data_IF_225745669361
#
_entry.id   IF_225745669361
#
_cell.length_a   1.000
_cell.length_b   1.000
_cell.length_c   1.000
_cell.angle_alpha   90.00
_cell.angle_beta   90.00
_cell.angle_gamma   90.00
#
_symmetry.space_group_name_H-M   'P 1'
#
loop_
_entity.id
_entity.type
_entity.pdbx_description
1 polymer ?
#
# COMPACT_ATOMS: atom_id res chain seq x y z
N UNK A 1 -5.95 -19.70 -7.30
CA UNK A 1 -6.37 -18.59 -6.80
C UNK A 1 -5.81 -17.41 -7.07
N UNK A 2 -6.16 -16.47 -7.89
CA UNK A 2 -6.12 -14.85 -8.04
C UNK A 2 -5.28 -13.66 -7.08
N UNK A 3 -4.25 -14.22 -6.54
CA UNK A 3 -3.72 -13.09 -5.28
C UNK A 3 -4.22 -12.00 -5.18
N UNK A 4 -2.97 -11.46 -6.46
CA UNK A 4 -3.52 -10.03 -7.25
C UNK A 4 -4.70 -9.35 -7.81
N UNK A 5 -5.80 -10.41 -7.62
CA UNK A 5 -7.07 -9.54 -8.48
C UNK A 5 -7.84 -9.39 -6.83
N UNK A 6 -7.35 -10.28 -5.68
CA UNK A 6 -8.03 -9.48 -4.12
C UNK A 6 -7.06 -8.73 -3.85
N UNK A 7 -6.04 -8.27 -4.11
CA UNK A 7 -5.25 -7.22 -3.58
C UNK A 7 -5.81 -6.24 -4.69
N UNK A 8 -6.19 -5.98 -5.66
CA UNK A 8 -6.32 -4.86 -6.71
C UNK A 8 -7.89 -4.88 -5.72
N UNK A 9 -8.58 -5.50 -5.04
CA UNK A 9 -9.84 -4.82 -4.92
C UNK A 9 -10.03 -4.52 -3.67
N UNK A 10 -9.04 -5.18 -2.61
CA UNK A 10 -8.79 -3.97 -1.68
C UNK A 10 -7.87 -2.48 -1.43
N UNK A 11 -7.20 -2.45 -2.59
CA UNK A 11 -6.80 -1.16 -2.99
C UNK A 11 -8.07 -0.35 -3.57
N UNK A 12 -9.40 -0.84 -3.82
CA UNK A 12 -10.41 0.29 -3.75
C UNK A 12 -11.24 0.92 -2.45
N UNK A 13 -11.06 2.21 -2.32
CA UNK A 13 -11.15 2.62 -1.10
C UNK A 13 -12.22 3.70 -1.09
N UNK A 14 -12.50 4.67 -0.14
CA UNK A 14 -14.11 5.84 -0.57
C UNK A 14 -12.82 6.72 -0.85
N UNK A 15 -11.71 7.06 -1.12
CA UNK A 15 -10.77 8.09 -1.26
C UNK A 15 -10.00 8.09 -2.90
N UNK A 16 -10.31 8.40 -3.88
CA UNK A 16 -9.64 8.69 -4.56
C UNK A 16 -7.86 9.17 -5.14
N UNK A 17 -7.14 9.91 -4.22
CA UNK A 17 -5.86 9.63 -4.09
C UNK A 17 -5.01 8.89 -3.59
N UNK A 18 -5.88 8.06 -2.38
CA UNK A 18 -5.47 6.54 -2.11
C UNK A 18 -5.60 5.65 -3.50
N UNK A 19 -6.93 5.39 -4.02
CA UNK A 19 -6.84 4.43 -4.97
C UNK A 19 -5.89 4.58 -5.73
N UNK A 20 -5.34 6.19 -6.56
CA UNK A 20 -4.33 6.17 -7.49
C UNK A 20 -3.15 5.84 -7.22
N UNK A 21 -2.92 5.81 -5.73
CA UNK A 21 -1.05 5.78 -5.27
C UNK A 21 -1.87 4.06 -5.39
N UNK A 22 -2.57 3.36 -5.11
CA UNK A 22 -2.12 1.74 -4.47
C UNK A 22 -2.26 1.18 -6.19
N UNK A 23 -3.17 1.67 -6.51
CA UNK A 23 -3.36 1.12 -8.01
C UNK A 23 -2.30 1.20 -8.79
N UNK A 24 -1.76 2.52 -9.51
CA UNK A 24 -0.48 2.70 -9.38
C UNK A 24 0.96 2.18 -9.21
N UNK A 25 1.36 1.82 -7.98
CA UNK A 25 1.90 0.84 -7.15
C UNK A 25 2.04 -0.82 -7.35
N UNK A 26 0.27 -0.99 -7.41
CA UNK A 26 -0.15 -2.46 -7.91
C UNK A 26 0.63 -2.56 -8.84
N UNK A 27 0.15 -1.48 -10.44
CA UNK A 27 0.47 -1.84 -11.83
C UNK A 27 2.27 -1.91 -11.77
N UNK A 28 2.87 -1.08 -10.72
CA UNK A 28 4.26 -0.49 -11.43
C UNK A 28 5.02 -1.58 -10.28
N UNK A 29 4.91 -2.13 -8.96
CA UNK A 29 6.05 -2.59 -7.88
C UNK A 29 5.21 -3.98 -7.55
N UNK A 30 3.99 -4.26 -7.73
CA UNK A 30 3.42 -5.40 -6.85
C UNK A 30 4.01 -6.42 -7.20
N UNK A 31 4.42 -6.68 -8.54
CA UNK A 31 4.98 -8.17 -9.29
C UNK A 31 6.43 -8.12 -8.97
N UNK A 32 7.33 -7.21 -8.15
CA UNK A 32 8.32 -6.93 -8.24
C UNK A 32 8.66 -7.33 -6.38
N UNK A 33 7.60 -6.99 -5.47
CA UNK A 33 7.38 -7.28 -4.37
C UNK A 33 8.24 -8.46 -3.92
N UNK A 34 9.06 -8.81 -2.99
CA UNK A 34 9.82 -9.69 -2.12
C UNK A 34 8.31 -10.59 -1.29
N UNK A 35 8.59 -11.95 -1.31
CA UNK A 35 7.26 -12.15 -0.15
C UNK A 35 7.18 -11.35 1.08
N UNK A 36 8.23 -11.16 1.90
CA UNK A 36 7.76 -10.09 3.23
C UNK A 36 7.43 -8.57 2.77
N UNK A 37 7.60 -8.05 1.64
CA UNK A 37 6.94 -6.94 0.74
C UNK A 37 5.50 -6.95 0.71
N UNK A 38 5.39 -8.29 0.35
CA UNK A 38 3.71 -8.54 0.40
C UNK A 38 2.90 -8.41 1.45
N UNK A 39 3.78 -9.06 2.69
CA UNK A 39 2.65 -9.30 3.83
C UNK A 39 2.98 -8.14 4.58
N UNK A 40 3.84 -6.96 4.61
CA UNK A 40 3.75 -5.85 5.09
C UNK A 40 2.48 -4.73 4.30
N UNK A 41 3.19 -5.26 2.89
CA UNK A 41 1.91 -4.47 1.78
C UNK A 41 0.29 -4.71 2.57
N UNK A 42 -0.17 -6.17 2.45
CA UNK A 42 -0.95 -6.78 3.30
C UNK A 42 -1.84 -6.07 4.14
N UNK A 43 -0.50 -6.09 5.37
CA UNK A 43 -0.46 -5.59 6.81
C UNK A 43 -1.04 -4.42 6.55
N UNK A 44 -0.67 -3.40 5.71
CA UNK A 44 -0.57 -2.02 5.55
C UNK A 44 -2.30 -1.83 5.41
N UNK A 45 -2.89 -2.57 4.51
CA UNK A 45 -4.02 -2.65 3.54
C UNK A 45 -5.12 -2.54 5.09
N UNK A 46 -4.67 -3.07 6.10
CA UNK A 46 -5.98 -3.48 7.34
C UNK A 46 -5.93 -1.98 7.96
N UNK A 47 -5.06 -1.48 7.85
CA UNK A 47 -5.59 0.15 8.10
C UNK A 47 -6.80 0.65 7.90
N UNK A 48 -7.42 2.01 8.13
CA UNK A 48 -8.49 2.87 7.87
C UNK A 48 -8.10 3.42 6.36
N UNK A 49 -8.61 3.79 5.64
CA UNK A 49 -7.90 5.01 4.57
C UNK A 49 -7.45 6.18 5.21
N UNK A 50 -8.02 6.86 6.19
CA UNK A 50 -7.61 8.05 6.54
C UNK A 50 -6.19 8.28 7.42
N UNK A 51 -5.46 6.82 8.30
CA UNK A 51 -4.24 6.56 8.71
C UNK A 51 -3.42 6.11 7.61
N UNK A 52 -3.67 5.67 6.38
CA UNK A 52 -3.58 5.03 5.55
C UNK A 52 -2.89 5.74 4.23
N UNK A 53 -3.54 6.53 4.53
CA UNK A 53 -2.80 8.31 3.36
C UNK A 53 -1.98 9.24 4.27
N UNK A 54 -2.52 9.00 5.56
CA UNK A 54 -0.74 10.18 6.59
C UNK A 54 -0.39 9.31 6.77
N UNK A 55 -0.06 8.14 6.56
CA UNK A 55 1.35 7.51 6.38
C UNK A 55 1.67 7.34 5.29
N UNK A 56 1.03 7.41 3.74
CA UNK A 56 2.14 7.52 2.66
C UNK A 56 2.16 9.01 2.83
N UNK A 57 1.29 10.04 2.58
CA UNK A 57 1.52 11.24 2.12
C UNK A 57 2.40 12.24 3.22
N UNK A 58 2.22 11.95 4.70
CA UNK A 58 2.50 12.92 5.84
C UNK A 58 4.02 12.00 6.24
N UNK A 59 3.80 10.38 6.08
CA UNK A 59 4.90 9.71 6.59
C UNK A 59 4.84 9.85 8.30
N UNK A 60 3.79 9.93 8.90
CA UNK A 60 3.16 10.27 9.91
C UNK A 60 2.04 9.14 10.61
N UNK A 61 2.57 8.61 11.84
CA UNK A 61 1.86 7.69 12.76
C UNK A 61 1.94 6.08 11.80
N UNK A 62 3.37 6.02 11.40
CA UNK A 62 4.10 4.90 11.02
C UNK A 62 4.28 4.23 12.47
N UNK A 63 3.66 2.93 12.79
CA UNK A 63 3.79 2.03 13.91
C UNK A 63 4.91 1.32 13.73
N UNK A 64 5.57 0.61 12.69
CA UNK A 64 6.70 -0.11 12.52
C UNK A 64 7.55 0.25 11.47
N UNK A 65 8.95 0.27 11.54
CA UNK A 65 9.97 0.97 10.52
C UNK A 65 10.10 -0.40 10.18
N UNK A 66 9.72 -1.44 9.91
CA UNK A 66 9.34 -2.05 8.55
C UNK A 66 8.32 -2.09 7.54
N UNK A 67 7.53 -1.10 8.07
CA UNK A 67 6.70 -0.64 6.83
C UNK A 67 7.61 0.98 6.29
N UNK A 68 8.61 1.06 6.59
CA UNK A 68 9.29 2.38 5.88
C UNK A 68 9.87 1.90 4.10
N UNK A 69 10.09 1.07 4.17
CA UNK A 69 10.63 0.40 2.88
C UNK A 69 9.06 0.28 1.98
N UNK A 70 8.36 -0.17 1.92
CA UNK A 70 7.30 -0.30 1.70
C UNK A 70 6.30 1.44 1.17
N UNK A 71 6.52 1.95 2.39
CA UNK A 71 5.97 3.58 1.78
C UNK A 71 6.59 4.04 1.33
N UNK A 72 7.95 4.14 1.14
CA UNK A 72 8.84 4.74 0.13
C UNK A 72 8.37 4.19 -1.11
N UNK A 73 8.36 3.04 -1.57
CA UNK A 73 7.49 2.93 -2.96
C UNK A 73 6.36 3.14 -3.47
N UNK A 74 5.48 3.19 -2.40
CA UNK A 74 4.26 3.97 -2.17
C UNK A 74 4.51 5.41 -2.79
N UNK A 75 5.64 6.29 -1.95
CA UNK A 75 5.71 7.45 -2.38
C UNK A 75 6.45 8.06 -3.57
N UNK A 76 7.28 7.16 -3.95
CA UNK A 76 8.21 7.10 -5.55
C UNK A 76 7.30 7.59 -6.54
N UNK A 77 5.89 7.09 -6.35
CA UNK A 77 4.98 6.67 -7.84
C UNK A 77 3.97 8.09 -7.74
#
# INVERSE_FOLDING_TARGET
MNHQARMRWRCRRGMLELDIVLLRFMDAHYEQLDEQQHELFEALLTYPDHDLWNMIARNTGVPDEAFRPILRLLQEN
#
